data_IF_172151165682
#
_entry.id   IF_172151165682
#
_cell.length_a   1.000
_cell.length_b   1.000
_cell.length_c   1.000
_cell.angle_alpha   90.00
_cell.angle_beta   90.00
_cell.angle_gamma   90.00
#
_symmetry.space_group_name_H-M   'P 1'
#
loop_
_entity.id
_entity.type
_entity.pdbx_description
1 polymer ?
#
# COMPACT_ATOMS: atom_id res chain seq x y z
N UNK A 1 -41.02 1.26 -19.84
CA UNK A 1 -39.73 1.32 -20.70
C UNK A 1 -38.63 2.47 -20.86
N UNK A 2 -38.89 4.13 -20.28
CA UNK A 2 -38.00 5.10 -20.12
C UNK A 2 -37.45 4.76 -18.49
N UNK A 3 -37.58 4.55 -18.10
CA UNK A 3 -37.12 4.76 -16.63
C UNK A 3 -35.77 3.11 -16.06
N UNK A 4 -35.71 2.64 -17.31
CA UNK A 4 -34.83 1.20 -16.99
C UNK A 4 -33.63 1.84 -18.01
N UNK A 5 -33.65 2.51 -18.90
CA UNK A 5 -32.67 3.27 -19.42
C UNK A 5 -31.97 4.04 -18.87
N UNK A 6 -32.73 4.95 -17.89
CA UNK A 6 -32.38 5.97 -17.10
C UNK A 6 -31.81 5.56 -16.09
N UNK A 7 -32.37 4.41 -15.12
CA UNK A 7 -31.14 3.87 -14.20
C UNK A 7 -29.99 3.01 -14.69
N UNK A 8 -30.10 2.26 -15.93
CA UNK A 8 -28.68 1.65 -16.67
C UNK A 8 -27.90 2.73 -16.97
N UNK A 9 -27.86 3.80 -17.23
CA UNK A 9 -27.44 5.13 -17.88
C UNK A 9 -26.49 5.64 -16.57
N UNK A 10 -27.33 5.70 -15.48
CA UNK A 10 -26.69 6.42 -14.33
C UNK A 10 -25.59 5.46 -13.24
N UNK A 11 -26.01 3.95 -13.70
CA UNK A 11 -25.26 3.27 -12.91
C UNK A 11 -23.51 2.98 -13.87
N UNK A 12 -23.97 3.15 -15.20
CA UNK A 12 -22.54 3.30 -15.70
C UNK A 12 -21.78 4.34 -15.83
N UNK A 13 -22.28 5.27 -15.45
CA UNK A 13 -21.86 7.13 -15.40
C UNK A 13 -21.00 6.65 -14.05
N UNK A 14 -21.56 6.22 -12.79
CA UNK A 14 -21.33 5.97 -11.43
C UNK A 14 -19.82 4.88 -11.43
N UNK A 15 -20.13 3.70 -12.29
CA UNK A 15 -19.42 2.87 -11.93
C UNK A 15 -17.76 3.62 -12.85
N UNK A 16 -18.05 4.00 -13.86
CA UNK A 16 -16.77 5.07 -14.50
C UNK A 16 -15.99 6.09 -13.74
N UNK A 17 -16.62 6.82 -12.85
CA UNK A 17 -16.26 7.60 -11.69
C UNK A 17 -15.60 6.83 -10.69
N UNK A 18 -16.02 5.51 -10.20
CA UNK A 18 -15.78 4.70 -9.21
C UNK A 18 -14.39 4.39 -9.79
N UNK A 19 -14.15 3.78 -11.02
CA UNK A 19 -12.90 3.20 -11.44
C UNK A 19 -11.79 3.70 -11.62
N UNK A 20 -12.05 5.50 -12.09
CA UNK A 20 -11.35 6.60 -12.18
C UNK A 20 -10.93 6.79 -11.35
N UNK A 21 -11.85 6.85 -9.71
CA UNK A 21 -10.83 7.37 -8.72
C UNK A 21 -10.50 6.28 -8.07
N UNK A 22 -10.08 4.64 -8.24
CA UNK A 22 -9.21 3.83 -8.45
C UNK A 22 -7.93 4.10 -8.93
N UNK A 23 -8.35 4.64 -9.96
CA UNK A 23 -7.00 4.73 -10.62
C UNK A 23 -6.33 5.72 -9.93
N UNK A 24 -6.77 7.14 -9.77
CA UNK A 24 -6.27 8.17 -8.67
C UNK A 24 -5.61 7.97 -7.84
N UNK A 25 -6.62 6.85 -6.92
CA UNK A 25 -6.06 6.30 -5.83
C UNK A 25 -4.63 5.37 -5.97
N UNK A 26 -4.91 4.73 -7.04
CA UNK A 26 -3.38 3.84 -7.05
C UNK A 26 -2.06 4.65 -7.36
N UNK A 27 -2.45 5.67 -8.46
CA UNK A 27 -1.44 6.50 -8.88
C UNK A 27 -0.87 7.58 -7.22
N UNK A 28 -1.76 7.76 -6.74
CA UNK A 28 -1.56 8.42 -5.62
C UNK A 28 -1.06 8.02 -4.52
N UNK A 29 -1.09 6.29 -3.96
CA UNK A 29 -0.88 5.17 -3.56
C UNK A 29 1.27 5.30 -3.51
N UNK A 30 1.17 4.94 -5.22
CA UNK A 30 2.79 5.57 -5.92
C UNK A 30 3.39 6.64 -5.20
N UNK A 31 2.98 7.78 -4.98
CA UNK A 31 3.32 8.69 -4.39
C UNK A 31 3.67 9.21 -2.76
N UNK A 32 2.96 8.51 -2.22
CA UNK A 32 3.10 8.33 -0.62
C UNK A 32 3.64 7.18 -0.35
N UNK A 33 3.75 6.23 -0.76
CA UNK A 33 4.74 4.98 -1.16
C UNK A 33 6.06 5.01 -0.85
N UNK A 34 6.23 5.88 -1.95
CA UNK A 34 7.74 6.10 -2.46
C UNK A 34 8.30 6.96 -1.27
N UNK A 35 7.35 8.13 -1.01
CA UNK A 35 7.84 9.04 -0.04
C UNK A 35 8.47 8.31 1.79
N UNK A 36 7.81 7.48 2.01
CA UNK A 36 7.33 6.65 2.87
C UNK A 36 8.53 5.68 3.23
N UNK A 37 9.33 5.18 2.15
CA UNK A 37 10.82 4.47 2.38
C UNK A 37 11.88 5.82 2.09
N UNK A 38 11.96 6.66 2.28
CA UNK A 38 12.99 8.07 2.87
C UNK A 38 13.36 7.36 4.35
N UNK A 39 12.49 7.17 5.46
CA UNK A 39 12.94 6.94 6.88
C UNK A 39 13.82 6.22 6.78
N UNK A 40 13.96 4.92 5.49
CA UNK A 40 14.92 3.48 5.64
C UNK A 40 16.20 3.65 5.40
N UNK A 41 16.74 5.05 4.70
CA UNK A 41 18.02 5.36 4.76
C UNK A 41 18.67 5.30 6.20
N UNK A 42 18.46 5.38 7.38
CA UNK A 42 18.82 4.97 8.66
C UNK A 42 19.67 4.20 8.88
N UNK A 43 19.00 3.24 7.95
CA UNK A 43 20.01 1.95 8.00
C UNK A 43 21.31 2.15 7.74
N UNK A 44 21.64 3.31 6.59
CA UNK A 44 22.79 3.37 6.27
C UNK A 44 23.75 4.04 7.63
N UNK A 45 23.30 4.36 8.28
CA UNK A 45 23.66 4.87 10.06
C UNK A 45 24.29 3.78 10.75
N UNK A 46 23.76 2.41 10.71
CA UNK A 46 24.35 1.20 11.38
C UNK A 46 22.63 0.99 12.67
N UNK A 47 21.63 1.46 12.26
CA UNK A 47 20.03 1.08 13.04
C UNK A 47 20.25 -0.54 11.98
N UNK A 48 20.00 -1.39 13.17
CA UNK A 48 19.33 -2.93 13.22
C UNK A 48 18.18 -2.59 12.39
N UNK A 49 18.53 -3.40 10.98
CA UNK A 49 17.11 -3.63 10.49
C UNK A 49 15.46 -3.67 11.15
N UNK A 50 16.18 -4.67 12.05
CA UNK A 50 14.75 -5.31 12.89
C UNK A 50 14.17 -4.44 13.81
N UNK A 51 14.91 -3.42 14.56
CA UNK A 51 14.43 -1.95 14.85
C UNK A 51 14.19 -0.88 14.20
N UNK A 52 14.30 -0.91 13.10
CA UNK A 52 13.83 0.28 11.15
C UNK A 52 12.20 -0.40 11.53
N UNK A 53 12.39 -1.93 11.02
CA UNK A 53 11.30 -2.34 10.61
C UNK A 53 9.83 -2.57 12.00
N UNK A 54 10.40 -2.48 13.20
CA UNK A 54 9.76 -2.37 14.45
C UNK A 54 9.27 -1.70 14.44
N UNK A 55 10.05 -0.03 15.05
CA UNK A 55 8.97 1.23 14.98
C UNK A 55 8.85 1.83 13.83
N UNK A 56 9.03 1.02 12.50
CA UNK A 56 7.87 1.91 11.28
C UNK A 56 6.55 1.16 11.63
N UNK A 57 6.71 -0.23 11.75
CA UNK A 57 5.13 -0.89 12.24
C UNK A 57 4.76 -0.30 13.49
N UNK A 58 5.12 -0.29 14.32
CA UNK A 58 4.66 0.85 15.34
C UNK A 58 3.78 2.20 14.84
N UNK A 59 4.85 2.94 14.37
CA UNK A 59 4.05 3.97 13.66
C UNK A 59 2.45 3.86 12.25
N UNK A 60 2.84 2.56 11.65
CA UNK A 60 1.47 1.99 11.04
C UNK A 60 0.47 1.93 11.51
N UNK A 61 1.08 1.02 12.66
CA UNK A 61 -0.09 0.49 13.89
C UNK A 61 -1.29 2.18 13.88
N UNK A 62 -0.33 2.79 15.01
CA UNK A 62 -0.75 4.17 15.20
C UNK A 62 -1.41 5.15 14.30
N UNK A 63 -1.06 5.08 13.09
CA UNK A 63 -1.52 5.89 11.87
C UNK A 63 -3.19 4.82 11.48
N UNK A 64 -2.91 3.74 11.35
CA UNK A 64 -4.49 2.82 11.29
C UNK A 64 -5.17 2.47 12.37
N UNK A 65 -4.98 2.98 13.41
CA UNK A 65 -6.11 3.09 14.48
C UNK A 65 -6.17 4.75 14.31
N UNK A 66 -5.73 5.51 14.03
CA UNK A 66 -6.29 6.94 14.75
C UNK A 66 -6.73 7.83 13.11
N UNK A 67 -6.45 7.16 11.79
CA UNK A 67 -6.82 7.92 10.67
C UNK A 67 -8.44 7.60 10.80
N UNK A 68 -8.33 6.22 10.82
CA UNK A 68 -10.08 5.85 11.04
C UNK A 68 -10.88 6.13 12.09
N UNK A 69 -10.68 6.38 13.15
CA UNK A 69 -11.07 7.10 13.86
C UNK A 69 -11.31 8.35 13.84
N UNK A 70 -10.53 9.03 13.23
CA UNK A 70 -10.46 10.45 13.11
C UNK A 70 -11.59 10.30 11.58
N UNK A 71 -11.42 9.88 10.87
CA UNK A 71 -12.64 9.72 9.46
C UNK A 71 -13.95 9.23 9.86
N UNK A 72 -13.97 8.14 10.61
CA UNK A 72 -15.64 7.12 10.58
C UNK A 72 -15.71 7.37 11.80
N UNK A 73 -14.44 7.47 12.62
CA UNK A 73 -15.28 7.04 14.20
C UNK A 73 -15.18 5.20 14.57
N UNK A 74 -14.44 4.56 15.94
CA UNK A 74 -14.47 3.36 16.10
C UNK A 74 -15.64 2.98 16.19
N UNK A 75 -16.15 3.20 16.44
CA UNK A 75 -18.37 2.95 16.55
C UNK A 75 -18.47 2.23 15.25
N UNK A 76 -17.83 2.91 13.67
CA UNK A 76 -18.34 2.58 12.52
C UNK A 76 -17.29 1.28 12.33
N UNK A 77 -16.39 1.15 12.90
CA UNK A 77 -15.61 -0.22 12.68
C UNK A 77 -16.17 -1.34 12.95
N UNK A 78 -16.99 -0.81 14.14
CA UNK A 78 -17.16 -2.00 14.98
C UNK A 78 -18.77 -2.81 14.26
N UNK A 79 -19.24 -1.61 14.09
CA UNK A 79 -20.63 -1.93 12.94
C UNK A 79 -20.52 -3.19 11.61
N UNK A 80 -19.58 -2.35 11.25
CA UNK A 80 -18.99 -3.04 9.95
C UNK A 80 -18.35 -4.22 10.10
N UNK A 81 -17.55 -4.48 10.93
CA UNK A 81 -17.23 -5.80 11.41
C UNK A 81 -18.28 -6.53 12.29
N UNK A 82 -19.56 -6.36 12.47
CA UNK A 82 -20.60 -7.07 12.77
C UNK A 82 -20.99 -7.66 11.68
N UNK A 83 -21.28 -6.77 10.37
CA UNK A 83 -21.62 -7.55 9.34
C UNK A 83 -20.67 -8.56 8.47
N UNK A 84 -19.54 -8.77 8.59
CA UNK A 84 -18.41 -9.42 8.39
C UNK A 84 -17.55 -10.22 9.30
N UNK A 85 -18.18 -10.78 10.23
CA UNK A 85 -16.57 -11.08 11.32
C UNK A 85 -15.86 -11.72 11.08
N UNK A 86 -15.99 -13.04 9.87
CA UNK A 86 -14.97 -13.68 9.54
C UNK A 86 -14.01 -12.75 8.61
N UNK A 87 -13.98 -11.60 8.34
CA UNK A 87 -13.10 -10.88 7.70
C UNK A 87 -11.91 -10.49 9.15
N UNK A 88 -12.36 -10.22 10.26
CA UNK A 88 -10.93 -10.15 10.70
C UNK A 88 -9.64 -11.10 10.99
N UNK A 89 -9.99 -12.66 10.81
CA UNK A 89 -9.21 -13.72 10.24
C UNK A 89 -8.29 -13.23 9.57
N UNK A 90 -9.05 -13.20 8.22
CA UNK A 90 -8.75 -12.22 6.82
C UNK A 90 -7.87 -11.66 7.26
N UNK A 91 -8.03 -10.28 7.54
CA UNK A 91 -7.36 -8.86 8.25
C UNK A 91 -6.02 -9.17 8.47
N UNK A 92 -6.05 -10.11 10.39
CA UNK A 92 -5.37 -10.57 10.86
C UNK A 92 -4.21 -11.45 10.04
N UNK A 93 -4.09 -12.20 9.07
CA UNK A 93 -3.56 -13.48 8.51
C UNK A 93 -2.66 -12.75 7.53
N UNK A 94 -3.69 -11.58 6.24
CA UNK A 94 -2.77 -10.73 6.01
C UNK A 94 -1.92 -9.68 6.44
N UNK A 95 -1.70 -9.12 7.72
CA UNK A 95 -1.09 -8.36 8.43
C UNK A 95 0.31 -9.39 8.83
N UNK A 96 -0.28 -10.74 9.34
CA UNK A 96 1.36 -11.41 9.37
C UNK A 96 2.07 -12.29 8.36
N UNK A 97 1.53 -11.60 6.89
CA UNK A 97 2.14 -12.12 5.87
C UNK A 97 2.83 -11.40 5.52
N UNK A 98 1.91 -9.94 5.96
CA UNK A 98 3.13 -8.71 5.05
C UNK A 98 4.42 -8.07 6.23
N UNK A 99 4.18 -8.72 7.71
CA UNK A 99 4.85 -8.77 8.34
C UNK A 99 6.07 -9.77 8.02
N UNK A 100 5.93 -10.77 7.99
CA UNK A 100 6.83 -12.11 7.28
C UNK A 100 7.92 -11.52 6.13
N UNK A 101 7.26 -10.70 4.83
CA UNK A 101 7.32 -10.27 3.68
C UNK A 101 8.40 -9.03 4.31
N UNK A 102 7.71 -7.88 4.88
CA UNK A 102 8.92 -6.86 4.97
C UNK A 102 10.27 -7.35 5.91
N UNK A 103 10.12 -8.37 6.60
CA UNK A 103 11.44 -8.91 7.07
C UNK A 103 12.24 -8.88 6.16
N UNK A 104 11.75 -10.09 5.59
CA UNK A 104 12.70 -10.91 4.09
C UNK A 104 12.93 -9.89 2.74
N UNK A 105 12.48 -8.88 2.32
CA UNK A 105 12.71 -7.72 2.22
C UNK A 105 14.14 -6.73 2.34
N UNK A 106 14.53 -6.51 4.36
CA UNK A 106 14.89 -6.11 4.83
C UNK A 106 16.52 -7.42 4.80
N UNK A 107 16.20 -8.29 4.60
CA UNK A 107 17.34 -9.54 4.39
C UNK A 107 17.76 -9.42 3.15
N UNK A 108 17.13 -9.62 1.64
CA UNK A 108 17.02 -9.26 0.50
C UNK A 108 18.17 -8.18 0.00
N UNK A 109 17.63 -7.08 0.80
CA UNK A 109 18.49 -5.12 0.71
C UNK A 109 19.77 -5.88 1.18
N UNK A 110 20.09 -6.27 2.82
CA UNK A 110 21.40 -6.58 2.76
C UNK A 110 21.94 -7.33 2.12
N UNK A 111 21.43 -8.54 1.61
CA UNK A 111 21.93 -9.84 0.96
C UNK A 111 22.81 -9.45 -0.30
N UNK A 112 21.46 -8.55 -1.30
CA UNK A 112 21.89 -8.56 -2.45
C UNK A 112 21.79 -7.00 -2.58
N UNK A 113 21.57 -6.44 -2.17
CA UNK A 113 20.99 -4.69 -2.12
C UNK A 113 19.90 -4.42 -2.85
N UNK A 114 19.49 -3.03 -2.74
CA UNK A 114 18.31 -2.89 -2.92
C UNK A 114 17.63 -2.74 -4.50
N UNK A 115 19.22 -2.34 -5.36
CA UNK A 115 18.95 -2.64 -6.91
C UNK A 115 18.27 -4.11 -7.11
N UNK A 116 19.00 -5.29 -6.61
CA UNK A 116 18.18 -6.66 -6.85
C UNK A 116 17.27 -7.18 -6.44
N UNK A 117 16.99 -6.96 -4.93
CA UNK A 117 15.71 -7.22 -4.40
C UNK A 117 14.59 -6.49 -4.82
N UNK A 118 14.65 -5.14 -5.30
CA UNK A 118 13.58 -4.63 -5.51
C UNK A 118 12.87 -4.71 -6.45
N UNK A 119 13.26 -5.13 -7.54
CA UNK A 119 12.38 -5.77 -8.68
C UNK A 119 12.21 -6.97 -8.04
N UNK A 120 12.58 -7.74 -7.97
CA UNK A 120 12.36 -9.21 -7.40
C UNK A 120 11.03 -9.26 -7.04
N UNK A 121 10.85 -8.38 -5.49
CA UNK A 121 9.71 -8.20 -4.84
C UNK A 121 8.59 -7.82 -5.45
N UNK A 122 8.84 -6.92 -6.70
CA UNK A 122 7.69 -5.85 -6.91
C UNK A 122 7.00 -7.69 -8.28
N UNK A 123 7.47 -8.49 -8.82
CA UNK A 123 6.78 -9.82 -8.73
C UNK A 123 5.40 -10.13 -8.32
N UNK A 124 5.59 -9.33 -6.91
CA UNK A 124 4.03 -9.37 -5.90
C UNK A 124 2.97 -8.85 -7.22
N UNK A 125 3.21 -7.82 -8.20
CA UNK A 125 2.07 -7.33 -8.89
C UNK A 125 1.67 -8.67 -9.67
N UNK A 126 2.40 -9.31 -10.72
CA UNK A 126 2.28 -10.38 -11.15
C UNK A 126 1.48 -11.51 -10.69
N UNK A 127 1.70 -11.88 -9.21
CA UNK A 127 1.29 -12.79 -8.42
C UNK A 127 -0.21 -12.10 -7.72
N UNK A 128 -0.32 -10.80 -8.07
CA UNK A 128 -1.78 -10.12 -7.48
C UNK A 128 -2.69 -10.65 -8.70
N UNK A 129 -1.88 -10.10 -9.82
CA UNK A 129 -2.78 -9.88 -11.06
C UNK A 129 -3.20 -11.99 -11.13
N UNK A 130 -2.41 -12.70 -11.50
CA UNK A 130 -2.32 -14.05 -11.42
C UNK A 130 -3.75 -14.12 -10.22
N UNK A 131 -3.53 -14.19 -8.86
CA UNK A 131 -4.64 -14.18 -7.91
C UNK A 131 -6.21 -13.68 -8.30
N UNK A 132 -6.12 -12.63 -8.69
CA UNK A 132 -7.36 -11.82 -9.50
C UNK A 132 -7.66 -12.67 -10.16
N UNK A 133 -7.34 -13.07 -11.07
CA UNK A 133 -8.17 -13.58 -12.09
C UNK A 133 -8.52 -15.25 -11.96
N UNK A 134 -7.83 -16.02 -10.92
CA UNK A 134 -8.02 -17.33 -10.22
C UNK A 134 -9.08 -17.16 -9.23
N UNK A 135 -8.93 -16.46 -8.28
CA UNK A 135 -9.95 -16.28 -7.56
C UNK A 135 -11.33 -15.31 -7.64
N UNK A 136 -11.02 -14.35 -8.03
CA UNK A 136 -12.28 -12.76 -7.92
C UNK A 136 -12.90 -12.93 -9.78
N UNK A 137 -12.48 -13.92 -10.42
CA UNK A 137 -12.79 -13.85 -12.18
C UNK A 137 -12.77 -11.98 -12.72
N UNK A 138 -11.53 -11.16 -11.61
CA UNK A 138 -10.81 -10.14 -12.91
C UNK A 138 -10.24 -10.75 -14.06
N UNK A 139 -10.72 -9.73 -15.08
CA UNK A 139 -10.26 -9.80 -16.48
C UNK A 139 -11.27 -10.75 -17.04
N UNK A 140 -12.10 -11.93 -16.77
CA UNK A 140 -13.11 -12.64 -17.53
C UNK A 140 -13.78 -12.02 -17.95
N UNK A 141 -14.20 -11.73 -19.08
CA UNK A 141 -15.51 -11.34 -19.78
C UNK A 141 -14.65 -9.90 -20.31
N UNK A 142 -13.81 -9.70 -19.94
CA UNK A 142 -12.59 -8.16 -20.69
C UNK A 142 -12.59 -8.66 -22.40
N UNK A 143 -11.96 -8.07 -22.63
CA UNK A 143 -11.30 -7.76 -24.69
C UNK A 143 -10.32 -8.24 -24.14
N UNK A 144 -9.52 -8.99 -25.47
CA UNK A 144 -8.28 -9.48 -25.56
C UNK A 144 -7.78 -7.72 -25.69
N UNK A 145 -7.91 -6.84 -25.63
CA UNK A 145 -7.23 -5.60 -25.85
C UNK A 145 -6.64 -5.30 -24.09
N UNK A 146 -7.90 -5.31 -23.30
CA UNK A 146 -7.86 -5.06 -21.91
C UNK A 146 -7.06 -6.09 -21.31
N UNK A 147 -6.98 -6.94 -21.89
CA UNK A 147 -5.74 -8.45 -21.04
C UNK A 147 -4.48 -8.04 -21.59
N UNK A 148 -4.51 -7.63 -23.00
CA UNK A 148 -3.00 -7.00 -23.38
C UNK A 148 -2.49 -5.80 -23.01
N UNK A 149 -3.52 -4.95 -22.31
CA UNK A 149 -3.11 -3.62 -21.44
C UNK A 149 -2.72 -3.80 -20.48
N UNK A 150 -3.80 -4.81 -19.45
CA UNK A 150 -3.66 -5.23 -17.91
C UNK A 150 -2.12 -5.80 -17.85
N UNK A 151 -1.69 -7.01 -18.90
CA UNK A 151 -0.80 -7.70 -18.33
C UNK A 151 0.49 -7.02 -19.19
N UNK A 152 0.48 -6.68 -20.41
CA UNK A 152 1.70 -6.02 -21.05
C UNK A 152 1.99 -4.91 -20.42
N UNK A 153 0.64 -3.85 -19.43
CA UNK A 153 1.25 -2.50 -18.82
C UNK A 153 2.29 -3.05 -17.40
N UNK A 154 1.40 -4.24 -16.90
CA UNK A 154 2.37 -4.97 -15.70
C UNK A 154 3.89 -5.17 -16.18
N UNK A 155 3.65 -6.49 -16.86
CA UNK A 155 5.45 -6.43 -17.86
C UNK A 155 6.33 -5.35 -17.83
N UNK A 156 5.45 -4.28 -18.20
CA UNK A 156 6.50 -3.14 -18.89
C UNK A 156 6.83 -2.04 -17.58
N UNK A 157 5.94 -2.12 -16.61
CA UNK A 157 6.30 -1.46 -15.32
C UNK A 157 7.35 -2.21 -14.64
N UNK A 158 7.28 -4.12 -14.78
CA UNK A 158 8.64 -4.73 -14.09
C UNK A 158 9.45 -4.55 -14.70
N UNK A 159 9.96 -4.31 -16.14
CA UNK A 159 11.03 -4.52 -16.87
C UNK A 159 11.82 -3.19 -16.52
N UNK A 160 11.17 -1.92 -16.36
CA UNK A 160 11.07 -0.31 -15.90
C UNK A 160 11.82 -0.48 -14.80
N UNK A 161 11.18 -0.85 -13.89
CA UNK A 161 11.83 -1.22 -12.48
C UNK A 161 13.00 -1.39 -12.35
N UNK A 162 13.34 -2.73 -12.99
CA UNK A 162 14.38 -3.68 -13.26
C UNK A 162 15.25 -2.84 -13.84
N UNK A 163 14.90 -1.83 -14.88
CA UNK A 163 15.99 -1.17 -15.61
C UNK A 163 16.58 -0.13 -14.53
N UNK A 164 15.39 0.70 -14.13
CA UNK A 164 16.14 0.96 -12.67
C UNK A 164 17.33 0.80 -12.02
N UNK A 165 16.83 -0.24 -11.28
CA UNK A 165 17.32 -0.99 -10.42
C UNK A 165 18.82 -1.56 -10.71
N UNK A 166 19.19 -1.73 -12.09
CA UNK A 166 20.17 -1.54 -12.47
C UNK A 166 21.38 -0.91 -12.80
N UNK A 167 20.54 0.44 -12.98
CA UNK A 167 21.10 1.57 -13.32
C UNK A 167 21.54 2.17 -11.68
N UNK A 168 20.89 1.89 -10.63
CA UNK A 168 21.15 1.91 -9.45
C UNK A 168 22.31 1.46 -8.83
N UNK A 169 22.72 0.15 -8.74
CA UNK A 169 24.03 -0.65 -8.77
C UNK A 169 25.11 -0.40 -8.91
N UNK A 170 25.86 -0.22 -8.06
CA UNK A 170 27.67 -0.35 -8.00
C UNK A 170 27.92 -1.13 -7.03
N UNK A 171 28.09 -2.11 -7.49
CA UNK A 171 27.96 -3.54 -6.84
C UNK A 171 28.92 -4.58 -6.38
N UNK A 172 29.62 -4.73 -5.74
CA UNK A 172 30.46 -5.45 -5.07
C UNK A 172 29.68 -6.95 -4.59
N UNK A 173 30.71 -8.43 -5.45
CA UNK A 173 30.05 -9.49 -5.48
C UNK A 173 29.74 -9.95 -3.67
N UNK A 174 28.93 -10.40 -3.55
CA UNK A 174 27.78 -10.78 -2.03
C UNK A 174 28.09 -12.04 -2.05
N UNK A 175 28.86 -12.44 -0.80
CA UNK A 175 28.50 -13.87 -0.42
C UNK A 175 27.23 -14.54 -0.12
N UNK A 176 26.30 -14.07 0.34
CA UNK A 176 24.88 -14.47 0.33
C UNK A 176 24.13 -13.77 -0.74
N UNK A 177 24.58 -14.02 -2.40
CA UNK A 177 23.61 -13.78 -3.22
C UNK A 177 22.13 -14.31 -3.54
N UNK A 178 22.11 -16.14 -3.39
CA UNK A 178 21.55 -16.78 -3.15
C UNK A 178 20.23 -16.49 -2.34
N UNK A 179 20.61 -16.11 -1.18
CA UNK A 179 19.88 -16.20 0.18
C UNK A 179 19.07 -14.81 -0.01
N UNK A 180 19.53 -13.92 -0.58
CA UNK A 180 19.02 -12.51 -0.54
C UNK A 180 18.22 -12.52 -1.72
N UNK A 181 18.22 -13.12 -2.95
CA UNK A 181 17.23 -13.32 -4.15
C UNK A 181 16.12 -14.34 -3.79
N UNK A 182 16.47 -15.33 -2.74
CA UNK A 182 15.26 -16.43 -2.54
C UNK A 182 14.48 -15.60 -1.52
N UNK A 183 14.95 -15.14 -0.32
CA UNK A 183 14.38 -13.30 0.14
C UNK A 183 13.46 -12.87 -0.29
N UNK A 184 14.35 -11.95 -1.51
CA UNK A 184 13.15 -11.17 -2.35
C UNK A 184 11.99 -11.96 -3.20
N UNK A 185 12.51 -12.77 -4.05
CA UNK A 185 11.33 -13.99 -4.33
C UNK A 185 10.08 -13.92 -3.14
N UNK A 186 10.56 -15.15 -1.84
CA UNK A 186 9.45 -15.07 -0.87
C UNK A 186 8.77 -13.83 -0.45
N UNK A 187 9.43 -12.89 -0.83
CA UNK A 187 8.57 -11.68 -0.01
C UNK A 187 7.72 -11.10 -1.36
N UNK A 188 8.07 -11.22 -2.41
CA UNK A 188 6.77 -10.95 -3.34
C UNK A 188 5.76 -12.30 -3.68
N UNK A 189 5.84 -12.91 -3.37
CA UNK A 189 4.98 -14.31 -3.00
C UNK A 189 4.05 -13.95 -1.41
N UNK A 190 4.94 -13.19 -0.76
CA UNK A 190 3.77 -13.22 0.25
C UNK A 190 2.87 -12.22 0.08
N UNK A 191 3.89 -11.01 -0.07
CA UNK A 191 3.04 -9.67 -0.46
C UNK A 191 1.87 -9.74 -1.45
N UNK A 192 2.36 -10.53 -2.69
CA UNK A 192 0.87 -10.80 -3.43
C UNK A 192 0.13 -11.90 -3.15
N UNK A 193 -0.16 -12.43 -2.53
CA UNK A 193 -0.72 -13.70 -1.71
C UNK A 193 -1.74 -12.69 -0.63
N UNK A 194 -1.28 -12.13 0.20
CA UNK A 194 -1.55 -11.10 0.81
C UNK A 194 -2.78 -9.99 0.40
N UNK A 195 -3.00 -9.83 -0.82
CA UNK A 195 -4.11 -9.53 -1.85
C UNK A 195 -5.47 -9.82 -1.94
N UNK A 196 -5.12 -11.45 -1.76
CA UNK A 196 -6.73 -12.05 -1.79
C UNK A 196 -6.96 -12.05 -0.74
N UNK A 197 -7.37 -11.75 1.08
CA UNK A 197 -7.77 -11.36 2.19
C UNK A 197 -8.30 -9.93 1.92
N UNK A 198 -7.44 -9.03 1.05
CA UNK A 198 -7.98 -7.83 1.18
C UNK A 198 -9.01 -7.38 0.18
N UNK A 199 -8.99 -8.27 -1.37
CA UNK A 199 -10.14 -8.51 -2.46
C UNK A 199 -11.34 -9.04 -1.85
N UNK A 200 -11.31 -10.23 -1.31
CA UNK A 200 -12.16 -10.85 -0.10
C UNK A 200 -13.23 -9.67 0.64
N UNK A 201 -12.22 -9.02 1.41
CA UNK A 201 -12.78 -8.04 2.12
C UNK A 201 -13.93 -6.76 1.54
N UNK A 202 -12.76 -6.44 0.27
CA UNK A 202 -13.46 -5.60 -0.21
C UNK A 202 -15.28 -6.02 -1.48
N UNK A 203 -14.70 -6.94 -1.87
CA UNK A 203 -15.79 -7.69 -2.47
C UNK A 203 -17.21 -7.89 -1.40
N UNK A 204 -16.96 -8.23 0.10
CA UNK A 204 -18.19 -8.26 0.55
C UNK A 204 -18.76 -7.12 0.86
N UNK A 205 -18.01 -6.33 0.94
CA UNK A 205 -18.58 -4.55 1.45
C UNK A 205 -17.72 -4.32 2.31
N UNK A 206 -16.90 -4.57 2.94
CA UNK A 206 -15.89 -3.82 4.18
C UNK A 206 -15.29 -2.76 3.43
N UNK A 207 -15.38 -1.67 4.32
CA UNK A 207 -14.49 -0.54 4.17
C UNK A 207 -12.90 -0.68 4.10
N UNK A 208 -12.19 -0.42 3.65
CA UNK A 208 -11.18 -0.44 4.31
C UNK A 208 -10.38 0.28 5.23
N UNK A 209 -11.11 1.02 5.24
CA UNK A 209 -10.63 1.76 6.92
C UNK A 209 -11.08 0.99 8.17
N UNK A 210 -12.12 0.17 7.91
CA UNK A 210 -12.41 -1.07 8.86
C UNK A 210 -11.51 -1.78 9.27
N UNK A 211 -11.25 -2.63 7.82
CA UNK A 211 -10.06 -3.89 7.47
C UNK A 211 -8.32 -3.58 8.25
N UNK A 212 -8.10 -2.73 7.59
CA UNK A 212 -6.85 -2.01 8.19
C UNK A 212 -6.67 -2.16 9.85
N UNK A 213 -7.33 -1.82 10.23
CA UNK A 213 -7.76 -1.47 11.90
C UNK A 213 -6.91 -2.92 12.19
N UNK A 214 -7.80 -4.32 11.91
CA UNK A 214 -7.28 -5.61 12.70
C UNK A 214 -6.20 -6.33 11.48
N UNK A 215 -5.81 -5.75 10.12
CA UNK A 215 -5.08 -5.83 9.60
C UNK A 215 -3.24 -5.65 10.17
N UNK A 216 -3.27 -4.42 10.59
CA UNK A 216 -2.25 -4.03 11.66
C UNK A 216 -1.67 -4.94 13.21
N UNK A 217 -3.38 -5.43 13.66
CA UNK A 217 -2.85 -6.30 15.00
C UNK A 217 -2.13 -7.45 14.87
N UNK A 218 -2.33 -8.02 13.48
CA UNK A 218 -1.66 -9.36 12.88
C UNK A 218 -0.12 -8.77 12.64
N UNK A 219 0.11 -7.70 11.92
CA UNK A 219 1.55 -7.16 11.57
C UNK A 219 1.89 -6.95 12.88
N UNK A 220 1.52 -5.45 13.91
CA UNK A 220 2.34 -5.60 14.63
C UNK A 220 2.70 -6.95 15.81
N UNK A 221 1.54 -7.95 15.70
CA UNK A 221 1.47 -9.04 16.55
C UNK A 221 3.20 -9.72 16.19
N UNK A 222 2.76 -10.20 14.56
CA UNK A 222 3.76 -11.08 14.11
C UNK A 222 5.53 -10.38 14.13
N UNK A 223 5.41 -8.77 13.81
CA UNK A 223 6.72 -8.27 13.71
C UNK A 223 7.72 -8.38 14.77
N UNK A 224 6.99 -7.71 15.96
CA UNK A 224 7.37 -7.79 17.55
C UNK A 224 7.86 -9.12 17.65
N UNK A 225 7.22 -10.21 17.63
CA UNK A 225 7.35 -11.94 17.68
C UNK A 225 9.02 -11.94 17.05
N UNK A 226 9.09 -11.41 15.77
CA UNK A 226 9.86 -11.66 14.98
C UNK A 226 11.63 -10.47 15.24
N UNK A 227 11.00 -9.48 15.92
CA UNK A 227 12.06 -8.77 16.49
C UNK A 227 12.70 -9.54 17.57
N UNK A 228 11.82 -9.95 18.61
CA UNK A 228 12.31 -10.60 19.99
C UNK A 228 12.79 -11.84 19.60
N UNK A 229 12.75 -12.51 18.82
CA UNK A 229 13.24 -13.55 18.21
C UNK A 229 14.49 -13.44 17.05
N UNK A 230 14.27 -12.50 16.77
CA UNK A 230 15.96 -12.28 16.28
C UNK A 230 16.93 -11.05 17.07
N UNK A 231 16.43 -10.47 18.04
CA UNK A 231 17.12 -9.84 18.72
C UNK A 231 18.03 -10.56 19.69
N UNK A 232 17.17 -11.64 20.00
CA UNK A 232 17.67 -12.96 21.21
C UNK A 232 16.89 -12.52 22.20
N UNK A 233 15.74 -11.94 22.55
CA UNK A 233 14.91 -11.91 23.55
C UNK A 233 14.66 -10.32 23.60
N UNK A 234 13.75 -10.32 24.65
CA UNK A 234 13.13 -8.83 24.78
C UNK A 234 13.82 -7.50 25.09
N UNK A 235 14.93 -8.46 25.94
CA UNK A 235 15.80 -7.15 26.58
C UNK A 235 17.02 -7.03 25.83
N UNK A 236 17.56 -7.91 24.81
CA UNK A 236 18.47 -7.10 24.00
C UNK A 236 17.69 -6.07 22.72
N UNK A 237 16.60 -7.10 22.58
CA UNK A 237 15.76 -5.48 21.68
C UNK A 237 15.23 -4.05 22.17
N UNK A 238 15.20 -4.35 23.22
CA UNK A 238 14.61 -3.14 24.10
C UNK A 238 16.07 -2.11 24.37
N UNK A 239 17.32 -2.74 24.85
CA UNK A 239 18.48 -1.86 24.62
C UNK A 239 18.56 -1.39 23.18
N UNK A 240 18.24 -1.83 22.15
CA UNK A 240 18.34 -1.48 20.91
C UNK A 240 17.54 -0.34 20.64
N UNK A 241 15.99 -0.57 21.05
CA UNK A 241 15.33 0.60 20.61
C UNK A 241 15.89 1.60 22.03
N UNK A 242 16.21 1.49 22.67
CA UNK A 242 16.69 2.66 23.94
C UNK A 242 17.84 3.30 23.08
N UNK A 243 19.23 2.59 22.66
CA UNK A 243 19.82 3.45 21.64
C UNK A 243 19.42 4.16 20.48
N UNK A 244 18.57 3.66 20.18
CA UNK A 244 17.74 4.22 18.74
C UNK A 244 17.01 5.48 19.30
N UNK A 245 16.37 5.45 20.08
CA UNK A 245 15.56 6.68 20.74
C UNK A 245 15.03 8.18 20.13
N UNK A 246 16.88 8.89 19.94
CA UNK A 246 16.78 9.75 18.99
C UNK A 246 16.75 10.10 17.55
N UNK A 247 16.30 8.69 16.69
CA UNK A 247 15.48 8.95 15.91
C UNK A 247 14.66 7.50 14.97
N UNK A 248 13.88 7.04 16.60
CA UNK A 248 12.65 6.27 16.43
C UNK A 248 11.09 7.21 15.65
N UNK A 249 11.95 8.64 15.86
CA UNK A 249 10.70 9.55 15.51
C UNK A 249 10.50 9.59 14.15
N UNK A 250 11.18 9.36 13.51
CA UNK A 250 11.47 9.56 11.88
C UNK A 250 10.76 7.94 11.04
N UNK A 251 11.27 6.72 12.20
CA UNK A 251 10.72 5.80 11.52
C UNK A 251 9.29 5.54 12.10
N UNK A 252 9.10 6.06 12.90
CA UNK A 252 7.45 6.37 13.45
C UNK A 252 6.80 6.73 12.59
N UNK A 253 7.21 7.97 11.73
CA UNK A 253 6.86 8.99 10.68
C UNK A 253 6.43 8.34 9.38
N UNK A 254 7.66 7.62 9.27
CA UNK A 254 7.76 6.76 7.94
C UNK A 254 6.52 5.93 7.57
N UNK A 255 6.46 5.35 9.10
CA UNK A 255 4.99 4.13 8.61
C UNK A 255 3.65 5.03 8.80
N UNK A 256 3.72 6.00 9.54
CA UNK A 256 2.52 6.76 9.40
C UNK A 256 2.15 7.29 7.88
N UNK A 257 3.15 7.84 7.45
CA UNK A 257 3.40 8.32 5.87
C UNK A 257 2.95 6.97 4.81
N UNK A 258 3.11 5.69 5.62
CA UNK A 258 2.98 4.62 5.15
C UNK A 258 1.71 4.52 4.47
N UNK A 259 0.94 4.45 5.76
CA UNK A 259 -0.44 4.28 5.69
C UNK A 259 -1.10 5.12 4.55
N UNK A 260 -0.90 5.96 5.08
CA UNK A 260 -1.48 6.94 4.05
C UNK A 260 -1.55 6.58 2.17
N UNK A 261 -0.23 5.83 1.95
CA UNK A 261 -0.47 5.56 0.59
C UNK A 261 -0.79 4.09 0.33
N UNK A 262 -0.54 2.93 1.72
CA UNK A 262 -1.48 2.20 1.71
C UNK A 262 -3.09 2.63 1.76
N UNK A 263 -3.45 3.53 2.22
CA UNK A 263 -5.07 3.33 2.65
C UNK A 263 -6.05 3.61 0.63
N UNK A 264 -4.71 4.79 0.27
CA UNK A 264 -5.11 4.64 -1.52
C UNK A 264 -4.90 3.43 -2.17
N UNK A 265 -4.20 2.89 -2.05
CA UNK A 265 -3.47 1.34 -2.68
C UNK A 265 -4.92 0.67 -2.21
N UNK A 266 -5.76 0.20 -1.08
CA UNK A 266 -6.62 -0.76 -0.90
C UNK A 266 -7.71 -0.09 -1.57
N UNK A 267 -8.38 1.48 -1.70
CA UNK A 267 -9.55 2.13 -2.83
C UNK A 267 -9.18 1.90 -3.86
N UNK A 268 -7.71 1.85 -4.30
CA UNK A 268 -7.55 1.32 -6.12
C UNK A 268 -7.76 -0.34 -6.03
N UNK A 269 -7.22 -0.81 -4.80
CA UNK A 269 -7.85 -2.44 -4.97
C UNK A 269 -9.37 -2.52 -4.91
N UNK A 270 -10.12 -1.71 -3.81
CA UNK A 270 -11.59 -1.47 -4.28
C UNK A 270 -12.28 -1.50 -5.40
N UNK A 271 -11.85 -0.65 -5.91
CA UNK A 271 -12.51 -0.20 -7.21
C UNK A 271 -12.27 -0.53 -8.74
N UNK A 272 -10.85 -0.12 -8.73
CA UNK A 272 -10.28 -1.26 -10.04
C UNK A 272 -9.84 -2.29 -10.10
N UNK A 273 -10.23 -3.17 -8.82
CA UNK A 273 -9.40 -4.35 -8.72
C UNK A 273 -7.90 -4.51 -7.93
N UNK A 274 -7.65 -5.72 -7.81
CA UNK A 274 -6.53 -6.09 -8.00
C UNK A 274 -5.10 -6.18 -8.88
N UNK A 275 -5.94 -6.49 -9.95
CA UNK A 275 -5.43 -6.38 -11.41
C UNK A 275 -4.60 -5.42 -12.13
N UNK A 276 -5.33 -4.21 -11.80
CA UNK A 276 -5.03 -2.81 -11.61
C UNK A 276 -4.17 -2.26 -11.12
N UNK A 277 -5.39 -2.19 -9.56
CA UNK A 277 -4.64 -1.50 -8.65
C UNK A 277 -2.86 -1.50 -8.33
N UNK A 278 -3.12 -3.09 -8.02
CA UNK A 278 -1.29 -2.60 -7.63
C UNK A 278 -0.14 -2.81 -8.61
N UNK A 279 -0.44 -2.83 -9.48
CA UNK A 279 0.36 -2.34 -10.52
C UNK A 279 0.84 -0.64 -10.50
N UNK A 280 -0.55 0.01 -10.94
CA UNK A 280 -0.66 1.36 -10.62
C UNK A 280 -0.22 1.85 -9.58
N UNK A 281 -0.16 1.04 -8.12
CA UNK A 281 0.37 1.47 -6.62
C UNK A 281 2.01 1.22 -6.49
N UNK A 282 2.59 0.42 -7.36
CA UNK A 282 4.11 0.30 -7.91
C UNK A 282 4.87 1.27 -8.92
N UNK A 283 4.00 2.08 -8.89
CA UNK A 283 4.67 3.68 -9.05
C UNK A 283 5.31 4.50 -7.99
N UNK A 284 5.27 3.74 -7.10
CA UNK A 284 6.18 3.92 -6.01
C UNK A 284 7.63 4.26 -5.81
N UNK A 285 8.11 2.95 -7.04
CA UNK A 285 9.53 2.87 -7.34
C UNK A 285 9.98 4.45 -8.02
N UNK A 286 9.35 4.87 -8.63
CA UNK A 286 9.26 6.47 -9.48
C UNK A 286 9.67 7.68 -8.72
N UNK A 287 8.50 7.33 -7.19
CA UNK A 287 8.40 8.87 -6.68
C UNK A 287 9.96 8.25 -5.51
N UNK A 288 10.07 6.81 -4.92
CA UNK A 288 11.20 6.61 -4.60
C UNK A 288 12.75 6.90 -4.81
N UNK A 289 12.50 6.78 -6.07
CA UNK A 289 13.53 7.33 -7.18
C UNK A 289 13.94 8.91 -7.24
N UNK A 290 12.91 9.71 -7.71
CA UNK A 290 12.53 10.92 -6.85
C UNK A 290 13.43 11.56 -5.77
N UNK A 291 13.15 10.78 -4.77
CA UNK A 291 13.62 11.22 -3.56
C UNK A 291 15.08 10.70 -3.31
N UNK A 292 15.02 10.12 -3.86
CA UNK A 292 16.58 9.27 -3.73
C UNK A 292 17.44 10.47 -4.17
N UNK A 293 16.71 11.36 -5.93
CA UNK A 293 18.11 11.78 -6.84
C UNK A 293 18.14 13.26 -6.41
N UNK A 294 16.40 13.63 -6.30
CA UNK A 294 16.67 15.19 -5.80
C UNK A 294 17.10 15.20 -4.10
N UNK A 295 16.58 14.79 -3.30
CA UNK A 295 17.02 14.99 -1.64
C UNK A 295 17.95 14.73 -1.54
N UNK A 296 18.47 13.48 -2.06
CA UNK A 296 19.76 12.73 -1.26
C UNK A 296 20.84 12.80 -2.07
N UNK A 297 20.52 13.14 -3.60
CA UNK A 297 22.10 13.47 -4.64
C UNK A 297 22.50 12.24 -5.36
N UNK A 298 21.46 11.41 -4.94
CA UNK A 298 22.31 9.85 -4.94
C UNK A 298 22.56 9.31 -6.02
N UNK A 299 22.34 10.46 -7.59
CA UNK A 299 22.92 10.08 -9.18
C UNK A 299 24.02 11.11 -8.97
N UNK A 300 24.64 12.18 -8.33
CA UNK A 300 25.40 12.97 -8.50
C UNK A 300 26.73 12.30 -8.33
N UNK A 301 27.29 13.13 -9.91
CA UNK A 301 28.45 12.60 -10.48
C UNK A 301 28.37 10.77 -11.34
N UNK A 302 26.46 10.29 -11.58
CA UNK A 302 26.78 8.99 -12.00
C UNK A 302 27.28 9.72 -13.72
N UNK A 303 27.48 8.09 -14.07
CA UNK A 303 27.98 8.65 -16.03
C UNK A 303 26.68 8.77 -16.46
N UNK A 304 26.58 9.68 -18.11
CA UNK A 304 26.00 9.06 -18.86
C UNK A 304 24.33 7.88 -18.89
N UNK A 305 25.59 7.16 -19.06
CA UNK A 305 24.93 5.89 -18.90
C UNK A 305 23.93 5.11 -17.91
N UNK A 306 24.40 5.67 -17.16
CA UNK A 306 23.34 5.59 -15.88
C UNK A 306 22.26 6.76 -15.98
N UNK A 307 22.59 7.69 -16.11
CA UNK A 307 21.25 8.76 -16.99
C UNK A 307 20.41 8.08 -17.49
N UNK A 308 20.70 7.59 -18.84
CA UNK A 308 19.81 6.98 -19.88
C UNK A 308 19.76 5.75 -19.58
N UNK A 309 19.74 5.04 -18.54
CA UNK A 309 19.12 3.74 -18.22
C UNK A 309 17.88 4.24 -16.92
N UNK A 310 18.56 5.08 -16.27
CA UNK A 310 17.18 5.59 -15.43
C UNK A 310 16.08 6.40 -15.93
N UNK A 311 16.45 7.33 -16.83
CA UNK A 311 15.13 7.83 -17.42
C UNK A 311 14.65 6.76 -18.01
N UNK A 312 15.66 5.75 -19.03
CA UNK A 312 14.80 5.16 -20.26
C UNK A 312 13.86 3.88 -19.30
N UNK A 313 14.19 3.68 -18.14
CA UNK A 313 13.77 2.88 -17.10
C UNK A 313 12.49 3.82 -16.67
N UNK A 314 12.56 4.74 -15.98
CA UNK A 314 11.51 5.82 -15.86
C UNK A 314 10.16 5.78 -16.63
N UNK A 315 10.73 6.00 -17.94
CA UNK A 315 10.16 6.28 -19.37
C UNK A 315 9.30 4.83 -19.36
N UNK A 316 9.44 3.72 -19.45
CA UNK A 316 9.05 2.28 -19.91
C UNK A 316 7.92 2.17 -18.59
N UNK A 317 8.29 2.54 -17.01
CA UNK A 317 7.24 1.93 -16.48
C UNK A 317 5.94 3.02 -16.30
N UNK A 318 6.55 4.48 -16.31
CA UNK A 318 5.18 5.34 -16.11
C UNK A 318 4.78 5.11 -17.58
N UNK A 319 5.14 4.53 -18.66
CA UNK A 319 4.23 4.19 -20.09
C UNK A 319 3.27 2.94 -19.85
N UNK A 320 4.00 1.88 -18.70
CA UNK A 320 3.49 0.52 -18.46
C UNK A 320 2.56 1.13 -17.26
N UNK A 321 2.63 1.97 -16.47
CA UNK A 321 1.08 2.41 -15.36
C UNK A 321 0.10 2.86 -16.48
N UNK A 322 0.39 4.13 -17.55
CA UNK A 322 -0.42 4.35 -18.33
C UNK A 322 -1.22 3.20 -19.34
N UNK A 323 -0.42 2.78 -19.98
CA UNK A 323 -1.45 1.40 -20.28
C UNK A 323 -2.66 0.76 -19.42
N UNK A 324 -2.13 0.10 -18.23
CA UNK A 324 -2.82 -0.07 -16.83
C UNK A 324 -4.11 0.70 -16.78
N UNK A 325 -3.93 2.12 -16.37
CA UNK A 325 -5.04 3.44 -16.26
C UNK A 325 -5.92 3.38 -17.25
N UNK A 326 -5.32 3.14 -18.77
CA UNK A 326 -6.41 3.10 -19.77
C UNK A 326 -7.47 1.91 -20.27
N UNK A 327 -6.71 0.83 -19.63
CA UNK A 327 -7.52 -0.50 -19.48
C UNK A 327 -8.76 -1.00 -18.32
N UNK A 328 -9.51 -0.02 -18.59
CA UNK A 328 -10.82 0.25 -17.37
C UNK A 328 -11.34 -1.25 -17.61
N UNK A 329 -12.03 -1.52 -16.24
CA UNK A 329 -12.65 -2.19 -16.30
C UNK A 329 -14.42 -2.07 -17.41
N UNK A 330 -14.41 -3.56 -17.87
CA UNK A 330 -15.49 -3.50 -18.89
C UNK A 330 -16.83 -3.58 -17.96
N UNK A 331 -17.98 -3.60 -18.33
CA UNK A 331 -19.26 -3.78 -17.76
C UNK A 331 -19.26 -5.35 -17.29
N UNK A 332 -18.93 -5.91 -18.30
CA UNK A 332 -19.20 -7.96 -18.19
C UNK A 332 -17.94 -7.75 -17.40
N UNK A 333 -16.79 -7.59 -17.23
CA UNK A 333 -16.48 -7.95 -16.19
C UNK A 333 -16.99 -7.69 -14.86
N UNK A 334 -17.12 -6.07 -14.74
CA UNK A 334 -17.93 -6.00 -13.50
C UNK A 334 -19.06 -6.67 -13.10
N UNK A 335 -19.56 -7.28 -13.65
CA UNK A 335 -21.05 -8.55 -13.36
C UNK A 335 -19.73 -9.15 -12.56
N UNK A 336 -19.18 -9.79 -13.13
CA UNK A 336 -18.73 -10.96 -12.84
C UNK A 336 -17.89 -10.77 -11.54
N UNK A 337 -17.33 -9.75 -11.38
CA UNK A 337 -17.16 -9.14 -9.99
C UNK A 337 -18.25 -9.46 -8.85
N UNK A 338 -19.26 -8.68 -9.18
CA UNK A 338 -20.91 -8.98 -8.50
C UNK A 338 -21.58 -10.35 -8.05
N UNK A 339 -20.85 -11.24 -9.23
CA UNK A 339 -20.84 -12.75 -9.20
C UNK A 339 -19.87 -13.59 -7.83
N UNK A 340 -19.35 -12.91 -7.90
CA UNK A 340 -18.14 -13.14 -7.34
C UNK A 340 -18.30 -12.51 -5.70
N UNK A 341 -18.55 -11.31 -5.67
CA UNK A 341 -19.09 -11.14 -4.15
C UNK A 341 -20.41 -11.48 -3.72
N UNK A 342 -21.78 -11.93 -4.82
CA UNK A 342 -22.75 -12.67 -4.00
C UNK A 342 -22.05 -13.73 -3.52
N UNK A 343 -21.16 -14.96 -4.07
CA UNK A 343 -21.00 -15.74 -3.59
C UNK A 343 -20.47 -15.95 -2.77
N UNK A 344 -19.01 -15.25 -2.50
CA UNK A 344 -18.87 -14.35 -0.46
C UNK A 344 -19.92 -14.13 0.08
N UNK A 345 -20.43 -13.45 -0.47
CA UNK A 345 -21.71 -13.11 0.73
C UNK A 345 -22.38 -14.17 1.24
N UNK A 346 -22.83 -14.84 0.51
CA UNK A 346 -23.78 -16.09 0.84
C UNK A 346 -22.93 -17.25 1.35
N UNK A 347 -21.98 -17.55 1.21
CA UNK A 347 -20.80 -18.70 2.09
C UNK A 347 -20.82 -18.22 3.49
N UNK A 348 -20.82 -16.68 3.79
CA UNK A 348 -20.65 -16.56 4.85
C UNK A 348 -22.34 -15.29 5.97
N UNK A 349 -22.65 -15.55 5.39
CA UNK A 349 -23.96 -14.75 5.93
C UNK A 349 -24.02 -13.64 5.55
N UNK A 350 -23.70 -12.63 4.66
CA UNK A 350 -23.49 -11.21 4.77
C UNK A 350 -24.75 -10.73 4.08
N UNK A 351 -25.15 -9.87 4.28
CA UNK A 351 -26.19 -9.14 3.69
C UNK A 351 -25.81 -8.99 2.35
N UNK A 352 -26.76 -9.10 1.46
CA UNK A 352 -26.59 -8.80 0.13
C UNK A 352 -26.94 -7.34 -0.26
N UNK A 353 -27.40 -6.78 0.78
CA UNK A 353 -27.95 -5.14 0.47
C UNK A 353 -26.87 -4.05 1.03
N UNK A 354 -26.28 -4.88 2.24
CA UNK A 354 -25.19 -4.15 2.48
C UNK A 354 -23.71 -4.26 1.34
N UNK A 355 -23.83 -5.41 0.77
CA UNK A 355 -22.84 -5.53 -0.46
C UNK A 355 -22.70 -4.70 -1.27
N UNK A 356 -23.99 -4.83 -2.24
CA UNK A 356 -24.70 -4.04 -3.08
C UNK A 356 -24.34 -2.62 -2.68
N UNK A 357 -24.48 -1.90 -1.80
CA UNK A 357 -24.17 -0.45 -1.21
C UNK A 357 -22.91 -0.46 -1.11
N UNK A 358 -22.11 -0.42 -0.59
CA UNK A 358 -20.89 -0.97 -0.77
C UNK A 358 -20.08 -0.98 -1.72
N UNK A 359 -20.45 -1.82 -2.80
CA UNK A 359 -19.92 -1.96 -4.04
C UNK A 359 -20.33 -0.83 -5.31
N UNK A 360 -21.42 -0.38 -4.70
CA UNK A 360 -22.16 1.19 -5.65
C UNK A 360 -21.20 2.39 -4.88
N UNK A 361 -20.36 2.27 -4.15
CA UNK A 361 -19.45 3.69 -3.37
C UNK A 361 -20.48 3.93 -2.28
N UNK A 362 -21.15 3.46 -1.57
CA UNK A 362 -21.90 3.73 -0.46
C UNK A 362 -21.02 3.88 0.91
N UNK A 363 -19.96 4.63 0.83
CA UNK A 363 -18.84 4.26 2.24
C UNK A 363 -19.57 4.79 3.70
N UNK A 364 -20.44 5.76 3.61
CA UNK A 364 -21.53 5.90 4.59
C UNK A 364 -22.57 5.10 5.58
N UNK A 365 -22.43 4.57 6.87
CA UNK A 365 -23.38 4.77 7.35
C UNK A 365 -24.58 5.26 7.77
N UNK A 366 -25.48 4.16 7.50
CA UNK A 366 -26.95 4.53 7.64
C UNK A 366 -27.75 5.55 8.38
N UNK A 367 -26.39 5.25 9.56
CA UNK A 367 -26.29 6.53 10.75
C UNK A 367 -25.79 7.13 11.04
N UNK A 368 -25.96 8.56 11.09
CA UNK A 368 -24.69 9.30 11.27
C UNK A 368 -23.92 8.94 13.17
N UNK A 369 -23.09 8.05 12.82
CA UNK A 369 -22.02 7.82 14.33
C UNK A 369 -21.35 9.47 14.89
N UNK A 370 -21.73 9.67 15.92
CA UNK A 370 -21.22 10.35 16.84
C UNK A 370 -20.18 9.70 17.25
N UNK A 371 -18.71 10.85 16.96
CA UNK A 371 -17.68 10.82 17.88
C UNK A 371 -17.51 10.20 18.88
N UNK A 372 -17.10 9.19 19.65
CA UNK A 372 -17.20 8.34 20.71
C UNK A 372 -15.64 8.65 21.69
N UNK A 373 -15.75 8.62 23.07
CA UNK A 373 -14.91 9.05 23.85
C UNK A 373 -13.53 8.21 23.37
N UNK A 374 -13.49 7.24 22.43
CA UNK A 374 -12.42 6.26 22.43
C UNK A 374 -11.90 6.86 21.13
N UNK A 375 -12.40 7.02 20.51
CA UNK A 375 -11.54 8.28 18.66
C UNK A 375 -10.97 8.98 19.43
N UNK A 376 -11.58 9.72 20.16
CA UNK A 376 -10.30 10.81 21.07
C UNK A 376 -9.28 10.45 21.40
N UNK A 377 -9.85 9.32 22.28
CA UNK A 377 -8.66 8.40 23.22
C UNK A 377 -7.45 8.31 22.11
N UNK A 378 -7.76 7.29 21.27
CA UNK A 378 -7.29 6.77 20.16
C UNK A 378 -6.25 7.85 19.35
N UNK A 379 -7.15 9.20 19.27
CA UNK A 379 -6.38 10.10 18.11
C UNK A 379 -5.35 11.07 19.06
N UNK A 380 -5.76 11.35 20.45
CA UNK A 380 -4.71 11.60 21.30
C UNK A 380 -3.86 10.98 21.60
N UNK A 381 -3.95 9.44 21.88
CA UNK A 381 -2.79 8.44 22.37
C UNK A 381 -1.56 8.57 21.07
N UNK A 382 -1.95 8.39 20.14
CA UNK A 382 -1.16 8.57 18.73
C UNK A 382 -0.28 9.77 18.50
N UNK A 383 -1.29 11.10 18.40
CA UNK A 383 -0.49 12.39 18.29
C UNK A 383 0.57 12.41 19.70
N UNK A 384 0.22 12.03 20.74
CA UNK A 384 0.93 12.40 21.52
C UNK A 384 2.24 11.22 22.11
N UNK A 385 2.10 9.81 21.21
CA UNK A 385 3.25 9.24 21.12
C UNK A 385 3.93 9.86 20.01
N UNK A 386 3.74 10.58 18.83
CA UNK A 386 4.15 11.30 17.46
C UNK A 386 4.96 12.29 18.13
N UNK A 387 4.25 13.05 18.95
CA UNK A 387 4.76 14.42 19.76
C UNK A 387 6.04 14.33 20.42
N UNK A 388 5.77 13.33 21.88
CA UNK A 388 6.33 12.67 22.26
C UNK A 388 7.77 12.21 21.83
N UNK A 389 8.15 11.80 20.96
CA UNK A 389 9.09 11.18 20.10
C UNK A 389 9.88 12.36 19.45
N UNK A 390 8.94 12.99 18.92
CA UNK A 390 9.65 14.19 17.82
C UNK A 390 10.33 15.49 18.74
N UNK A 391 9.43 15.52 20.33
CA UNK A 391 10.47 16.37 21.21
C UNK A 391 12.44 15.94 21.75
N UNK A 392 11.94 14.33 21.61
CA UNK A 392 13.88 13.86 21.44
C UNK A 392 14.06 13.79 20.12
N UNK A 393 13.60 13.64 19.53
CA UNK A 393 14.04 13.34 17.86
C UNK A 393 15.21 14.55 17.37
N UNK A 394 16.54 14.01 17.13
CA UNK A 394 17.79 14.77 16.15
C UNK A 394 17.76 14.31 15.04
N UNK A 395 18.02 15.49 13.95
CA UNK A 395 18.24 15.34 12.38
C UNK A 395 18.69 14.03 12.58
N UNK A 396 19.15 13.48 11.61
CA UNK A 396 19.47 12.57 11.19
C UNK A 396 20.91 13.01 10.22
N UNK A 397 22.14 12.48 10.42
CA UNK A 397 22.89 13.28 10.00
C UNK A 397 23.25 12.76 8.64
N UNK A 398 22.47 13.08 7.68
CA UNK A 398 21.94 13.14 6.23
C UNK A 398 22.27 14.60 5.41
N UNK A 399 22.71 14.22 4.44
CA UNK A 399 22.66 15.55 3.54
C UNK A 399 21.34 15.56 2.51
N UNK A 400 20.99 16.20 3.19
CA UNK A 400 19.26 16.63 2.75
C UNK A 400 19.05 17.90 1.70
N UNK A 401 19.13 18.11 0.70
CA UNK A 401 18.41 19.12 -0.14
C UNK A 401 16.71 19.57 0.28
N UNK A 402 16.80 20.46 1.31
CA UNK A 402 15.43 20.83 2.01
C UNK A 402 14.69 21.37 0.77
N UNK A 403 15.06 22.46 -0.33
CA UNK A 403 14.12 22.75 -1.27
C UNK A 403 13.35 21.47 -2.03
N UNK A 404 13.95 20.39 -2.37
CA UNK A 404 13.31 19.56 -2.85
C UNK A 404 12.77 18.75 -1.76
N UNK A 405 13.05 18.10 -1.11
CA UNK A 405 12.03 17.46 -0.03
C UNK A 405 10.52 18.25 0.06
N UNK A 406 11.08 19.65 0.18
CA UNK A 406 9.65 20.83 0.52
C UNK A 406 8.72 20.40 -0.93
N UNK A 407 9.49 20.68 -2.10
CA UNK A 407 8.68 20.53 -3.30
C UNK A 407 7.94 19.68 -3.81
N UNK A 408 8.53 18.21 -3.27
CA UNK A 408 8.56 16.82 -3.06
C UNK A 408 7.13 16.49 -1.90
N UNK A 409 7.32 17.55 -1.12
CA UNK A 409 6.29 16.84 0.16
C UNK A 409 5.01 17.80 -1.02
N UNK A 410 5.38 19.02 -1.29
CA UNK A 410 4.06 19.67 -1.65
C UNK A 410 3.28 19.05 -2.65
N UNK A 411 4.29 18.29 -3.41
CA UNK A 411 3.39 17.94 -5.02
C UNK A 411 2.37 16.45 -4.23
N UNK A 412 3.05 16.03 -3.09
CA UNK A 412 2.30 14.62 -2.36
C UNK A 412 1.09 15.04 -1.52
N UNK A 413 1.08 16.07 -1.10
CA UNK A 413 0.07 16.63 -0.28
C UNK A 413 -0.90 17.10 -1.26
N UNK A 414 -0.57 17.86 -2.31
CA UNK A 414 -1.42 18.08 -3.47
C UNK A 414 -2.57 17.03 -4.03
N UNK A 415 -1.72 16.40 -3.93
CA UNK A 415 -1.98 14.69 -4.50
C UNK A 415 -2.96 13.63 -3.69
N UNK A 416 -2.59 13.92 -2.08
CA UNK A 416 -3.55 13.83 -0.87
C UNK A 416 -4.60 14.58 -1.10
N UNK A 417 -5.13 15.54 -1.60
CA UNK A 417 -6.01 16.48 -0.96
C UNK A 417 -7.01 16.51 -2.68
N UNK A 418 -6.44 16.37 -3.69
CA UNK A 418 -7.30 16.26 -4.39
C UNK A 418 -7.98 15.23 -5.11
N UNK A 419 -7.04 13.66 -4.94
CA UNK A 419 -7.24 12.51 -4.15
C UNK A 419 -8.58 12.03 -3.71
N UNK A 420 -8.17 12.90 -2.30
CA UNK A 420 -8.86 12.74 -1.00
C UNK A 420 -10.55 13.31 -1.10
N UNK A 421 -10.03 14.27 -1.79
CA UNK A 421 -11.86 15.05 -2.35
C UNK A 421 -12.25 14.27 -3.24
N UNK A 422 -11.45 13.47 -4.31
CA UNK A 422 -12.16 12.90 -4.98
C UNK A 422 -13.04 11.75 -4.76
N UNK A 423 -12.37 10.86 -4.13
CA UNK A 423 -12.44 9.90 -3.08
C UNK A 423 -14.17 9.97 -2.44
N UNK A 424 -13.80 11.11 -1.35
CA UNK A 424 -15.03 11.47 -0.53
C UNK A 424 -16.33 12.00 -1.04
N UNK A 425 -16.18 13.04 -2.37
CA UNK A 425 -17.04 13.31 -3.64
C UNK A 425 -18.26 12.12 -4.19
N UNK A 426 -17.46 11.13 -4.29
CA UNK A 426 -17.36 9.72 -5.34
C UNK A 426 -17.91 8.42 -3.90
N UNK A 427 -17.57 8.29 -3.15
CA UNK A 427 -17.80 7.30 -2.16
C UNK A 427 -19.39 7.60 -0.88
N UNK A 428 -19.67 9.13 -1.20
CA UNK A 428 -20.48 9.51 -0.12
C UNK A 428 -20.16 8.80 1.03
N UNK A 429 -19.08 9.29 1.86
CA UNK A 429 -19.18 8.87 3.50
C UNK A 429 -20.02 9.65 4.36
N UNK A 430 -21.28 10.49 3.53
CA UNK A 430 -21.88 11.10 4.81
C UNK A 430 -23.48 9.97 5.21
#
# INVERSE_FOLDING_TARGET
>A
MSDAAGGVALDERRLRRLQTVGILCGLTAGAWLGAAETPTKLVTLGLSPVVISLAMVVGVFLARWSLPALIQGTSYIAADLRQAPHLIVWAVLAGCLWAVANTLTIFAVRDVGLSIAFPLWNSNSLLGIFWGIVFFNELRGADWRRWLGVLGGALLMFVGATALAIASSTQAPRADALRGVVAALTAGVLWGTMYIPYRKAYLTGMSPLSFITFFTVGELGMMTTLAVVYSGGVAPLWNELSGARHVIFWLLLGGFVWVVGDLFQQYAVKYAGITRGIPLSNTNQLWGLLWAVLVFGELSGATSSVYTQVIGGSLIMALGAGVIAFSSVSRREHLRWEEAATREGQRYGVDPAYTRARGAGHEGSATRHRRTWIDWLVVSGATATLVGFAAVARAPQLAIRWEWAAALSLVTLGALAGCGIALWRTTRFN
#
